data_IF_885104875377
#
_entry.id   IF_885104875377
#
_cell.length_a   1.000
_cell.length_b   1.000
_cell.length_c   1.000
_cell.angle_alpha   90.00
_cell.angle_beta   90.00
_cell.angle_gamma   90.00
#
_symmetry.space_group_name_H-M   'P 1'
#
loop_
_entity.id
_entity.type
_entity.pdbx_description
1 polymer ?
#
# COMPACT_ATOMS: atom_id res chain seq x y z
N UNK A 1 -37.89 -7.62 -13.29
CA UNK A 1 -36.89 -7.79 -12.45
C UNK A 1 -37.74 -8.70 -10.96
N UNK A 2 -37.62 -9.94 -10.84
CA UNK A 2 -38.16 -10.08 -9.56
C UNK A 2 -37.48 -9.63 -8.37
N UNK A 3 -37.89 -9.93 -6.85
CA UNK A 3 -37.15 -9.68 -5.61
C UNK A 3 -36.15 -10.93 -5.60
N UNK A 4 -36.61 -12.21 -6.43
CA UNK A 4 -35.58 -13.31 -6.17
C UNK A 4 -34.42 -13.20 -6.78
N UNK A 5 -34.97 -12.31 -8.30
CA UNK A 5 -33.78 -12.32 -8.93
C UNK A 5 -32.76 -11.36 -8.00
N UNK A 6 -33.18 -9.93 -7.82
CA UNK A 6 -32.46 -8.78 -6.99
C UNK A 6 -31.36 -9.65 -6.03
N UNK A 7 -32.02 -10.43 -5.18
CA UNK A 7 -31.58 -11.14 -3.70
C UNK A 7 -30.26 -12.05 -4.62
N UNK A 8 -30.44 -12.72 -5.65
CA UNK A 8 -29.79 -13.40 -6.17
C UNK A 8 -28.49 -12.57 -6.77
N UNK A 9 -28.89 -11.58 -7.63
CA UNK A 9 -27.88 -10.54 -8.10
C UNK A 9 -26.73 -10.25 -6.79
N UNK A 10 -27.56 -9.50 -5.75
CA UNK A 10 -26.29 -8.86 -4.30
C UNK A 10 -25.91 -9.74 -3.91
N UNK A 11 -25.99 -11.64 -3.69
CA UNK A 11 -25.26 -12.07 -3.58
C UNK A 11 -24.55 -12.39 -4.19
N UNK A 12 -24.56 -12.02 -5.75
CA UNK A 12 -23.33 -12.96 -6.42
C UNK A 12 -22.22 -11.90 -6.52
N UNK A 13 -22.94 -10.51 -6.35
CA UNK A 13 -22.09 -9.59 -6.28
C UNK A 13 -20.76 -9.31 -5.60
N UNK A 14 -21.46 -10.14 -3.78
CA UNK A 14 -20.84 -9.77 -2.75
C UNK A 14 -20.04 -10.80 -2.51
N UNK A 15 -19.94 -11.98 -3.01
CA UNK A 15 -19.53 -13.21 -2.97
C UNK A 15 -18.03 -12.71 -3.75
N UNK A 16 -18.53 -12.21 -4.87
CA UNK A 16 -17.46 -12.00 -6.28
C UNK A 16 -16.48 -10.96 -5.75
N UNK A 17 -16.92 -9.59 -5.02
CA UNK A 17 -16.56 -9.20 -4.41
C UNK A 17 -15.60 -9.49 -2.93
N UNK A 18 -16.17 -10.60 -2.00
CA UNK A 18 -15.35 -11.01 -0.87
C UNK A 18 -14.05 -11.70 -1.80
N UNK A 19 -14.12 -12.56 -3.16
CA UNK A 19 -13.26 -13.42 -3.71
C UNK A 19 -12.65 -12.42 -4.17
N UNK A 20 -12.59 -11.48 -4.82
CA UNK A 20 -11.37 -10.62 -5.71
C UNK A 20 -10.81 -10.31 -4.27
N UNK A 21 -11.10 -9.45 -3.45
CA UNK A 21 -11.04 -8.52 -2.14
C UNK A 21 -9.45 -10.04 -1.60
N UNK A 22 -10.44 -11.39 -1.11
CA UNK A 22 -9.15 -12.15 -0.26
C UNK A 22 -7.99 -12.36 -1.18
N UNK A 23 -8.71 -12.72 -2.47
CA UNK A 23 -7.51 -13.26 -3.36
C UNK A 23 -6.52 -12.03 -3.65
N UNK A 24 -6.81 -10.81 -3.67
CA UNK A 24 -5.96 -9.34 -3.19
C UNK A 24 -4.73 -9.61 -2.70
N UNK A 25 -5.33 -9.45 -1.45
CA UNK A 25 -4.65 -9.55 0.03
C UNK A 25 -3.91 -10.74 0.14
N UNK A 26 -4.24 -12.11 -0.52
CA UNK A 26 -3.62 -13.18 -0.51
C UNK A 26 -2.37 -13.54 -1.07
N UNK A 27 -2.44 -13.00 -2.78
CA UNK A 27 -1.36 -12.26 -3.49
C UNK A 27 -0.22 -10.92 -2.66
N UNK A 28 -0.94 -10.05 -1.93
CA UNK A 28 0.18 -9.35 -1.36
C UNK A 28 0.89 -9.80 -0.36
N UNK A 29 0.40 -10.81 0.16
CA UNK A 29 1.20 -11.43 1.54
C UNK A 29 2.41 -12.79 0.67
N UNK A 30 1.83 -13.25 -0.18
CA UNK A 30 2.52 -14.35 -0.63
C UNK A 30 3.52 -13.95 -1.79
N UNK A 31 3.43 -12.56 -2.24
CA UNK A 31 4.93 -12.02 -3.30
C UNK A 31 5.84 -11.53 -2.51
N UNK A 32 5.88 -11.30 -1.23
CA UNK A 32 6.65 -10.94 -0.20
C UNK A 32 8.10 -11.69 -0.34
N UNK A 33 7.95 -13.14 0.16
CA UNK A 33 8.43 -14.15 -0.21
C UNK A 33 9.08 -14.83 -1.48
N UNK A 34 8.92 -14.17 -2.27
CA UNK A 34 9.13 -14.41 -4.07
C UNK A 34 10.35 -13.21 -4.11
N UNK A 35 10.39 -12.30 -3.17
CA UNK A 35 11.08 -10.60 -3.84
C UNK A 35 12.53 -10.53 -3.01
N UNK A 36 13.29 -10.21 -3.51
CA UNK A 36 14.75 -9.64 -2.63
C UNK A 36 14.61 -9.19 -1.82
N UNK A 37 14.96 -9.11 -1.12
CA UNK A 37 15.30 -8.70 0.53
C UNK A 37 16.07 -7.46 0.55
N UNK A 38 15.85 -6.32 0.51
CA UNK A 38 16.94 -5.42 0.62
C UNK A 38 18.19 -5.09 1.85
N UNK A 39 19.21 -4.66 1.55
CA UNK A 39 20.18 -5.79 2.28
C UNK A 39 20.61 -4.07 3.07
N UNK A 40 20.90 -3.23 2.41
CA UNK A 40 21.30 -2.31 3.22
C UNK A 40 20.61 -0.48 3.22
N UNK A 41 20.54 0.52 4.20
CA UNK A 41 20.15 1.64 4.36
C UNK A 41 20.16 2.55 2.32
N UNK A 42 21.45 2.48 2.30
CA UNK A 42 22.16 2.82 0.62
C UNK A 42 20.92 2.28 0.29
N UNK A 43 20.89 1.12 -0.24
CA UNK A 43 19.82 0.27 -1.11
C UNK A 43 18.12 0.65 -1.02
N UNK A 44 18.21 0.53 0.31
CA UNK A 44 16.67 1.35 0.84
C UNK A 44 16.54 2.91 0.08
N UNK A 45 17.49 3.79 0.33
CA UNK A 45 17.18 5.43 -0.42
C UNK A 45 17.70 5.21 -1.77
N UNK A 46 18.35 4.48 -2.67
CA UNK A 46 18.43 3.90 -4.20
C UNK A 46 16.90 3.90 -4.33
N UNK A 47 16.30 2.75 -4.29
CA UNK A 47 14.85 2.33 -3.82
C UNK A 47 13.67 3.40 -3.88
N UNK A 48 13.77 3.65 -2.77
CA UNK A 48 12.83 4.76 -2.71
C UNK A 48 12.93 6.26 -3.76
N UNK A 49 14.18 6.37 -3.92
CA UNK A 49 14.34 7.69 -4.87
C UNK A 49 14.00 7.58 -6.01
N UNK A 50 14.23 6.05 -6.35
CA UNK A 50 13.95 5.39 -8.02
C UNK A 50 12.42 5.82 -8.49
N UNK A 51 11.49 5.09 -6.89
CA UNK A 51 10.04 4.25 -7.45
C UNK A 51 9.05 5.99 -6.74
N UNK A 52 9.93 6.55 -5.84
CA UNK A 52 9.29 8.22 -5.82
C UNK A 52 9.37 8.90 -7.05
N UNK A 53 10.67 8.69 -7.61
CA UNK A 53 10.48 9.50 -8.92
C UNK A 53 9.42 8.99 -9.62
N UNK A 54 9.61 7.72 -10.35
CA UNK A 54 8.57 6.82 -10.94
C UNK A 54 6.99 7.27 -10.94
N UNK A 55 6.79 7.31 -9.24
CA UNK A 55 5.72 7.63 -8.93
C UNK A 55 5.14 9.33 -9.11
N UNK A 56 6.06 10.15 -9.50
CA UNK A 56 5.75 11.50 -9.44
C UNK A 56 6.38 12.31 -8.00
N UNK A 57 6.81 12.35 -7.49
CA UNK A 57 7.23 12.84 -6.05
C UNK A 57 8.29 13.32 -6.22
N UNK A 58 8.88 14.47 -5.44
CA UNK A 58 9.87 14.95 -5.30
C UNK A 58 10.46 13.76 -3.92
N UNK A 59 11.75 13.04 -4.57
CA UNK A 59 12.25 12.05 -3.85
C UNK A 59 13.00 12.66 -2.39
N UNK A 60 13.54 13.76 -2.53
CA UNK A 60 14.38 14.48 -1.58
C UNK A 60 13.15 15.33 -0.09
N UNK A 61 12.38 14.70 0.12
CA UNK A 61 11.32 15.17 0.97
C UNK A 61 10.57 13.82 1.70
N UNK A 62 11.01 12.65 0.82
CA UNK A 62 10.73 11.11 1.24
C UNK A 62 12.05 10.93 2.32
N UNK A 63 12.18 10.49 4.02
CA UNK A 63 13.12 10.14 4.71
C UNK A 63 12.86 8.86 4.77
N UNK A 64 14.10 7.89 4.70
CA UNK A 64 13.74 6.39 5.27
C UNK A 64 14.20 5.92 5.86
N UNK A 65 14.46 4.95 6.77
CA UNK A 65 14.66 4.27 7.57
C UNK A 65 14.62 2.45 7.38
N UNK A 66 15.66 1.63 7.37
CA UNK A 66 15.71 0.25 7.54
C UNK A 66 16.00 0.12 8.93
N UNK A 67 14.69 -0.89 9.25
CA UNK A 67 14.66 -1.51 10.34
C UNK A 67 15.69 -2.92 10.44
N UNK A 68 16.09 -3.51 11.43
CA UNK A 68 15.90 -5.04 11.96
C UNK A 68 14.65 -5.51 12.06
N UNK A 69 13.89 -5.52 12.44
CA UNK A 69 11.92 -5.30 12.84
C UNK A 69 11.65 -5.97 11.66
N UNK A 70 10.20 -6.35 11.75
CA UNK A 70 9.31 -6.43 10.82
C UNK A 70 8.54 -5.48 10.82
N UNK A 71 9.21 -3.93 9.66
CA UNK A 71 8.09 -2.99 9.57
C UNK A 71 7.79 -2.77 7.83
N UNK A 72 6.70 -2.19 7.70
CA UNK A 72 6.11 -1.23 6.68
C UNK A 72 5.03 -0.34 7.06
N UNK A 73 5.63 1.10 7.17
CA UNK A 73 4.74 1.80 7.39
C UNK A 73 5.57 3.40 6.85
N UNK A 74 4.43 3.68 6.95
CA UNK A 74 4.64 5.51 6.09
C UNK A 74 4.01 6.52 7.00
N UNK A 75 4.57 7.54 7.41
CA UNK A 75 4.36 8.61 8.67
C UNK A 75 4.19 10.04 7.82
N UNK A 76 3.12 10.41 7.71
CA UNK A 76 2.95 11.97 7.61
C UNK A 76 3.31 12.67 8.48
N UNK A 77 4.55 13.33 8.43
CA UNK A 77 5.17 14.72 8.95
C UNK A 77 4.59 15.81 9.21
N UNK A 78 3.20 15.71 8.93
CA UNK A 78 2.27 17.22 9.55
C UNK A 78 2.48 18.30 8.38
N UNK A 79 4.01 18.52 7.80
CA UNK A 79 3.89 19.08 6.96
C UNK A 79 4.65 17.84 5.68
N UNK A 80 4.02 19.37 4.69
CA UNK A 80 4.32 18.33 2.79
C UNK A 80 5.48 18.31 2.59
N UNK A 81 6.65 18.86 3.65
CA UNK A 81 8.33 18.91 3.44
C UNK A 81 8.78 17.79 4.21
N UNK A 82 8.40 16.81 5.00
CA UNK A 82 9.00 15.81 5.35
C UNK A 82 8.14 14.48 5.37
N UNK A 83 8.15 13.61 4.87
CA UNK A 83 7.87 12.44 4.82
C UNK A 83 8.49 11.37 5.47
N UNK A 84 7.81 9.96 5.97
CA UNK A 84 8.80 9.39 6.15
C UNK A 84 8.30 8.15 6.14
N UNK A 85 9.15 6.84 6.15
CA UNK A 85 9.06 5.49 5.83
C UNK A 85 9.88 4.55 6.31
N UNK A 86 9.35 3.64 7.29
CA UNK A 86 10.17 2.47 7.65
C UNK A 86 9.95 1.41 7.57
N UNK A 87 11.14 0.82 6.40
CA UNK A 87 10.75 -0.76 6.13
C UNK A 87 11.87 -1.79 6.92
N UNK A 88 11.58 -3.03 6.98
CA UNK A 88 12.31 -4.05 8.06
C UNK A 88 11.62 -5.11 7.87
N UNK A 89 12.91 -6.39 8.12
CA UNK A 89 12.54 -7.82 8.50
C UNK A 89 11.86 -7.96 6.92
N UNK A 90 10.92 -9.39 6.86
CA UNK A 90 10.01 -9.50 6.19
C UNK A 90 9.60 -8.91 4.53
N UNK A 91 9.27 -7.54 5.33
CA UNK A 91 9.00 -6.20 4.65
C UNK A 91 10.01 -5.45 3.88
N UNK A 92 11.18 -5.93 3.54
CA UNK A 92 12.29 -5.04 3.16
C UNK A 92 12.17 -5.40 1.95
N UNK A 93 11.83 -5.08 1.20
CA UNK A 93 11.47 -4.95 -0.34
C UNK A 93 11.15 -3.93 -1.19
N UNK A 94 11.18 -3.99 -2.32
CA UNK A 94 11.13 -2.74 -3.17
C UNK A 94 9.31 -2.32 -3.21
N UNK A 95 8.56 -4.07 -3.27
CA UNK A 95 6.80 -4.10 -3.73
C UNK A 95 6.53 -3.11 -1.89
N UNK A 96 7.12 -3.11 -1.11
CA UNK A 96 6.82 -2.55 0.28
C UNK A 96 6.76 -0.83 0.15
N UNK A 97 8.14 -0.76 -0.17
CA UNK A 97 8.66 0.19 -0.34
C UNK A 97 7.60 1.53 -1.91
N UNK A 98 6.93 0.66 -2.87
CA UNK A 98 6.02 1.22 -3.78
C UNK A 98 4.62 1.38 -2.48
N UNK A 99 4.36 0.57 -2.05
CA UNK A 99 2.67 0.39 -0.98
C UNK A 99 3.07 1.73 -0.33
N UNK A 100 4.34 1.67 0.75
CA UNK A 100 3.97 2.89 1.35
C UNK A 100 4.40 3.93 0.63
N UNK A 101 4.99 4.63 -0.10
CA UNK A 101 5.23 5.39 -0.96
C UNK A 101 3.91 5.67 -1.36
N UNK A 102 3.02 5.23 -2.41
CA UNK A 102 1.56 5.22 -2.94
C UNK A 102 0.58 5.81 -1.53
N UNK A 103 1.02 5.44 0.01
CA UNK A 103 -0.07 5.58 0.88
C UNK A 103 0.58 7.71 0.94
N UNK A 104 1.52 7.92 0.79
CA UNK A 104 1.97 9.17 0.82
C UNK A 104 1.55 9.98 -0.44
N UNK A 105 1.59 9.16 -1.68
CA UNK A 105 1.26 10.14 -3.06
C UNK A 105 -0.32 10.15 -2.94
N UNK A 106 -1.08 9.38 -2.55
CA UNK A 106 -2.54 9.29 -2.36
C UNK A 106 -3.10 10.31 -1.17
N UNK A 107 -2.20 10.70 -0.51
CA UNK A 107 -2.62 10.77 0.58
C UNK A 107 -3.80 9.95 2.33
N UNK A 108 -3.18 8.68 1.90
CA UNK A 108 -3.62 7.77 2.85
C UNK A 108 -3.58 7.95 4.45
N UNK A 109 -2.52 8.90 4.64
CA UNK A 109 -1.94 8.95 5.99
C UNK A 109 -2.40 10.36 6.43
N UNK A 110 -3.92 11.12 6.15
CA UNK A 110 -4.21 12.43 6.04
C UNK A 110 -5.59 12.22 6.60
N UNK A 111 -5.84 10.97 7.40
CA UNK A 111 -7.53 10.78 7.85
C UNK A 111 -7.66 10.61 9.69
N UNK A 112 -8.74 11.82 9.74
CA UNK A 112 -9.30 11.83 11.63
C UNK A 112 -9.64 10.86 11.55
N UNK A 113 -9.28 10.24 12.80
CA UNK A 113 -9.99 8.75 13.56
C UNK A 113 -11.31 8.38 13.62
N UNK A 114 -11.97 8.36 12.59
CA UNK A 114 -13.17 7.85 12.66
C UNK A 114 -13.56 6.29 12.01
N UNK A 115 -14.77 6.10 12.72
CA UNK A 115 -14.86 4.29 12.05
C UNK A 115 -15.32 4.60 9.94
N UNK A 116 -15.59 5.35 9.41
CA UNK A 116 -15.91 5.63 7.85
C UNK A 116 -14.70 5.84 7.32
N UNK A 117 -13.79 6.81 8.29
CA UNK A 117 -12.51 6.57 7.47
C UNK A 117 -11.90 5.12 7.66
N UNK A 118 -11.53 4.35 8.63
CA UNK A 118 -11.22 3.15 8.57
C UNK A 118 -11.58 2.11 7.92
N UNK A 119 -13.09 2.26 7.37
CA UNK A 119 -13.65 1.47 6.39
C UNK A 119 -13.61 1.33 4.87
N UNK A 120 -12.52 3.25 4.65
CA UNK A 120 -12.50 3.65 3.86
C UNK A 120 -10.96 3.14 3.33
N UNK A 121 -10.02 2.91 4.41
CA UNK A 121 -8.74 2.72 3.73
C UNK A 121 -8.51 1.15 3.97
N UNK A 122 -9.46 0.11 4.92
CA UNK A 122 -9.08 -1.09 4.25
C UNK A 122 -10.07 -1.39 2.77
N UNK A 123 -10.69 -0.89 2.28
CA UNK A 123 -11.91 -1.36 1.24
C UNK A 123 -11.75 -0.24 0.14
N UNK A 124 -10.45 0.78 0.09
CA UNK A 124 -10.13 1.61 -0.79
C UNK A 124 -8.77 1.91 -1.28
N UNK A 125 -8.26 2.20 0.00
CA UNK A 125 -6.97 3.22 0.28
C UNK A 125 -5.82 1.81 0.23
N UNK A 126 -5.89 0.62 1.07
CA UNK A 126 -5.04 -0.08 0.69
C UNK A 126 -5.53 -1.28 -0.11
N UNK A 127 -6.43 -1.62 -0.77
CA UNK A 127 -6.26 -2.05 -2.21
C UNK A 127 -5.68 -1.38 -3.23
N UNK A 128 -5.67 -0.02 -3.05
CA UNK A 128 -4.87 1.00 -4.01
C UNK A 128 -3.65 0.87 -3.92
N UNK A 129 -3.27 0.73 -2.82
CA UNK A 129 -1.61 0.59 -2.87
C UNK A 129 -1.25 -1.07 -3.23
N UNK A 130 -2.02 -1.57 -2.67
CA UNK A 130 -1.64 -3.05 -3.35
C UNK A 130 -1.53 -3.61 -4.80
N UNK A 131 -2.92 -2.57 -4.93
CA UNK A 131 -2.38 -2.67 -6.83
C UNK A 131 -1.55 -2.10 -7.19
N UNK A 132 -1.11 -1.26 -6.70
CA UNK A 132 -0.25 -0.49 -7.45
C UNK A 132 1.35 -0.87 -7.07
N UNK A 133 1.50 -1.43 -5.88
CA UNK A 133 3.21 -1.94 -5.37
C UNK A 133 3.19 -3.37 -6.07
N UNK A 134 1.94 -3.93 -6.63
CA UNK A 134 2.07 -5.25 -7.50
C UNK A 134 2.58 -5.10 -8.44
N UNK A 135 2.12 -3.95 -9.43
CA UNK A 135 1.39 -3.76 -10.96
C UNK A 135 1.93 -2.00 -11.78
N UNK A 136 2.58 -1.27 -10.71
CA UNK A 136 2.56 -0.07 -11.11
C UNK A 136 1.63 0.78 -11.49
N UNK A 137 0.23 0.37 -11.46
CA UNK A 137 -1.00 0.79 -12.13
C UNK A 137 -1.37 1.57 -11.07
N UNK A 138 -1.60 3.05 -11.36
CA UNK A 138 -2.36 4.00 -10.62
C UNK A 138 -3.89 4.70 -10.16
N UNK A 139 -4.47 3.87 -9.13
CA UNK A 139 -6.16 4.32 -9.62
C UNK A 139 -6.71 5.55 -8.62
#
# INVERSE_FOLDING_TARGET
MTISEIKKGVKRTLLAGTIAYSTLFATDILSNYALEEIKSQRELEEIVHEEATTLGMDPEIIKCELLNELAGESIYGGDLKNQYIYIGGLLANRKIVRHELYHIYDKHCDHDTKTKAELNYWFIEEPKAIIYSLTGLKL
#
